data_IF_827054855250
#
_entry.id   IF_827054855250
#
_cell.length_a   1.000
_cell.length_b   1.000
_cell.length_c   1.000
_cell.angle_alpha   90.00
_cell.angle_beta   90.00
_cell.angle_gamma   90.00
#
_symmetry.space_group_name_H-M   'P 1'
#
loop_
_entity.id
_entity.type
_entity.pdbx_description
1 polymer ?
#
# COMPACT_ATOMS: atom_id res chain seq x y z
N UNK A 1 21.24 19.67 -8.10
CA UNK A 1 20.46 18.71 -6.95
C UNK A 1 19.30 19.07 -6.39
N UNK A 2 18.35 18.30 -7.12
CA UNK A 2 16.64 18.79 -7.23
C UNK A 2 16.30 17.30 -7.07
N UNK A 3 16.93 16.13 -7.15
CA UNK A 3 16.12 14.91 -7.65
C UNK A 3 16.28 13.79 -6.22
N UNK A 4 16.89 13.96 -5.35
CA UNK A 4 16.87 13.16 -4.12
C UNK A 4 15.52 13.43 -3.31
N UNK A 5 14.57 14.94 -3.31
CA UNK A 5 14.06 15.38 -2.29
C UNK A 5 12.32 14.94 -2.54
N UNK A 6 12.11 14.44 -4.02
CA UNK A 6 10.69 13.63 -4.07
C UNK A 6 10.20 12.26 -4.20
N UNK A 7 11.03 11.80 -3.19
CA UNK A 7 11.23 9.95 -3.33
C UNK A 7 10.41 9.90 -2.15
N UNK A 8 10.63 10.21 -0.81
CA UNK A 8 9.61 9.55 -0.13
C UNK A 8 8.18 10.47 0.31
N UNK A 9 7.42 11.25 -0.62
CA UNK A 9 6.46 11.19 -0.51
C UNK A 9 5.54 9.85 -0.99
N UNK A 10 6.06 9.82 -1.79
CA UNK A 10 5.68 8.39 -2.92
C UNK A 10 4.98 7.26 -1.93
N UNK A 11 5.91 7.27 -0.62
CA UNK A 11 6.22 5.81 -0.11
C UNK A 11 4.92 5.92 0.72
N UNK A 12 4.15 6.64 0.94
CA UNK A 12 3.32 6.40 2.50
C UNK A 12 1.87 7.06 1.73
N UNK A 13 1.82 7.16 -0.12
CA UNK A 13 0.79 7.28 -0.38
C UNK A 13 0.20 6.64 -0.71
N UNK A 14 1.30 5.34 -1.26
CA UNK A 14 0.99 3.87 -1.52
C UNK A 14 0.27 3.27 -0.60
N UNK A 15 0.25 3.36 0.68
CA UNK A 15 -0.42 2.44 1.70
C UNK A 15 -2.10 3.08 1.78
N UNK A 16 -2.52 3.85 0.97
CA UNK A 16 -3.71 4.26 1.33
C UNK A 16 -4.13 4.08 -0.08
N UNK A 17 -3.69 3.81 -0.88
CA UNK A 17 -4.39 3.45 -2.08
C UNK A 17 -4.76 1.67 -2.69
N UNK A 18 -4.50 0.66 -1.51
CA UNK A 18 -4.91 -0.43 -1.66
C UNK A 18 -5.90 -0.95 -1.19
N UNK A 19 -6.94 0.08 -0.85
CA UNK A 19 -8.20 -0.47 -0.81
C UNK A 19 -8.72 0.04 -1.50
N UNK A 20 -8.78 -1.29 -2.84
CA UNK A 20 -9.94 -0.84 -4.00
C UNK A 20 -11.14 -0.31 -3.56
N UNK A 21 -11.83 0.75 -4.00
CA UNK A 21 -13.26 1.08 -3.33
C UNK A 21 -14.77 0.59 -4.09
N UNK A 22 -14.38 -0.63 -4.28
CA UNK A 22 -14.83 -2.00 -3.98
C UNK A 22 -15.02 -2.78 -2.41
N UNK A 23 -14.89 -1.89 -1.38
CA UNK A 23 -16.28 -2.29 -0.50
C UNK A 23 -17.35 -2.69 -1.64
N UNK A 24 -18.01 -3.97 -1.52
CA UNK A 24 -19.31 -3.64 -0.71
C UNK A 24 -19.25 -5.39 -0.68
N UNK A 25 -19.45 -6.22 0.47
CA UNK A 25 -19.67 -7.62 1.26
C UNK A 25 -19.01 -8.21 2.11
N UNK A 26 -18.15 -7.27 2.88
CA UNK A 26 -17.11 -7.87 4.04
C UNK A 26 -17.68 -6.69 4.81
N UNK A 27 -18.81 -6.87 5.75
CA UNK A 27 -19.13 -6.14 7.56
C UNK A 27 -18.62 -6.93 8.26
N UNK A 28 -17.19 -7.70 7.55
CA UNK A 28 -16.95 -8.63 8.81
C UNK A 28 -15.36 -8.53 8.71
N UNK A 29 -15.11 -7.34 7.93
CA UNK A 29 -13.71 -6.42 8.03
C UNK A 29 -13.37 -5.71 9.63
N UNK A 30 -12.99 -6.66 10.86
CA UNK A 30 -12.16 -6.76 11.77
C UNK A 30 -11.40 -5.67 11.78
N UNK A 31 -11.41 -4.37 12.10
CA UNK A 31 -10.10 -3.42 12.31
C UNK A 31 -9.00 -3.93 12.82
N UNK A 32 -8.86 -4.85 13.36
CA UNK A 32 -7.96 -6.01 13.82
C UNK A 32 -7.01 -6.46 12.88
N UNK A 33 -7.48 -6.50 11.84
CA UNK A 33 -6.37 -7.15 10.54
C UNK A 33 -5.55 -6.04 9.96
N UNK A 34 -6.13 -4.62 9.83
CA UNK A 34 -5.41 -3.14 9.45
C UNK A 34 -4.32 -2.70 10.40
N UNK A 35 -4.65 -2.74 11.58
CA UNK A 35 -3.49 -2.53 12.71
C UNK A 35 -1.97 -3.23 12.77
N UNK A 36 -1.98 -4.76 11.88
CA UNK A 36 -0.48 -5.26 12.25
C UNK A 36 0.29 -4.32 10.89
N UNK A 37 -0.47 -4.38 9.96
CA UNK A 37 0.28 -3.61 9.07
C UNK A 37 0.73 -2.71 9.02
N UNK A 38 -0.29 -1.26 9.51
CA UNK A 38 0.23 -0.20 9.42
C UNK A 38 1.49 0.30 10.93
N UNK A 39 1.08 -0.50 11.70
CA UNK A 39 2.17 -0.63 12.84
C UNK A 39 3.21 -0.51 12.17
N UNK A 40 3.56 -1.78 11.52
CA UNK A 40 4.88 -2.41 11.16
C UNK A 40 5.19 -1.34 10.41
N UNK A 41 4.47 -0.81 9.26
CA UNK A 41 5.30 0.62 8.39
C UNK A 41 5.57 1.41 9.58
N UNK A 42 4.86 2.13 10.57
CA UNK A 42 4.74 2.99 11.59
C UNK A 42 6.77 2.83 11.87
N UNK A 43 6.50 1.44 12.17
CA UNK A 43 7.82 0.93 13.11
C UNK A 43 9.08 0.49 12.52
N UNK A 44 8.99 0.63 10.97
CA UNK A 44 10.21 0.88 10.14
C UNK A 44 10.25 2.10 9.34
N UNK A 45 9.95 2.78 9.63
CA UNK A 45 9.74 4.34 9.44
C UNK A 45 10.42 4.77 10.85
N UNK A 46 9.74 4.45 11.92
CA UNK A 46 10.70 5.23 13.06
C UNK A 46 11.91 4.52 13.23
N UNK A 47 12.20 3.44 12.70
CA UNK A 47 13.58 2.29 12.52
C UNK A 47 14.34 3.44 11.89
N UNK A 48 14.02 4.13 10.98
CA UNK A 48 15.08 4.60 10.13
C UNK A 48 15.19 6.07 10.59
N UNK A 49 14.28 6.53 11.01
CA UNK A 49 13.94 8.49 11.90
C UNK A 49 15.34 7.98 13.04
N UNK A 50 15.14 6.81 13.40
CA UNK A 50 16.47 6.63 14.75
C UNK A 50 17.52 6.53 14.44
N UNK A 51 17.59 5.72 12.99
CA UNK A 51 19.18 5.42 12.34
C UNK A 51 19.44 7.25 11.63
N UNK A 52 18.41 8.08 11.09
CA UNK A 52 19.40 8.99 11.13
C UNK A 52 19.29 10.02 12.53
N UNK A 53 18.63 10.19 12.65
CA UNK A 53 18.56 11.11 14.45
C UNK A 53 20.14 10.42 15.09
N UNK A 54 20.48 9.21 15.02
CA UNK A 54 21.95 8.63 15.59
C UNK A 54 22.83 9.60 14.91
N UNK A 55 22.66 9.09 13.52
CA UNK A 55 23.63 10.06 12.76
C UNK A 55 23.91 11.25 13.06
N UNK A 56 23.20 12.35 12.88
CA UNK A 56 23.05 13.63 12.88
C UNK A 56 23.34 14.08 14.46
N UNK A 57 23.02 13.26 15.79
CA UNK A 57 23.43 14.07 16.92
C UNK A 57 24.72 13.50 17.68
N UNK A 58 25.28 12.19 16.73
CA UNK A 58 26.35 11.98 16.58
C UNK A 58 27.67 12.58 16.02
N UNK A 59 26.98 13.14 14.67
CA UNK A 59 27.63 14.57 13.82
C UNK A 59 28.05 15.35 14.76
N UNK A 60 26.96 15.97 15.30
CA UNK A 60 26.95 16.86 15.99
C UNK A 60 28.37 16.93 17.45
N UNK A 61 28.16 15.82 17.71
CA UNK A 61 28.72 15.36 19.05
C UNK A 61 30.21 15.28 18.37
N UNK A 62 30.44 14.43 17.73
CA UNK A 62 32.01 14.64 16.94
C UNK A 62 32.64 15.65 16.61
N UNK A 63 31.61 16.48 16.43
CA UNK A 63 32.15 18.01 15.83
C UNK A 63 32.39 18.79 17.27
N UNK A 64 31.68 18.94 17.98
CA UNK A 64 31.96 19.14 18.80
C UNK A 64 33.50 18.62 19.92
N UNK A 65 33.06 17.45 19.87
CA UNK A 65 34.10 17.13 20.67
C UNK A 65 36.18 17.26 20.18
N UNK A 66 35.62 17.07 18.51
CA UNK A 66 37.02 17.58 17.52
C UNK A 66 37.71 18.75 17.37
N UNK A 67 36.36 19.93 17.50
CA UNK A 67 36.97 21.19 17.58
C UNK A 67 36.78 21.90 18.43
N UNK A 68 38.01 22.72 18.71
CA UNK A 68 37.77 23.47 20.22
C UNK A 68 37.17 24.93 19.81
N UNK A 69 37.27 25.71 18.56
CA UNK A 69 36.17 26.45 18.02
C UNK A 69 35.00 26.81 18.18
N UNK A 70 34.61 25.29 17.72
CA UNK A 70 33.32 25.27 17.57
C UNK A 70 31.74 26.29 18.28
N UNK A 71 31.39 27.14 17.57
CA UNK A 71 29.99 27.65 18.49
C UNK A 71 28.62 26.42 18.50
N UNK A 72 29.17 25.61 19.64
CA UNK A 72 28.46 24.43 19.98
C UNK A 72 26.34 24.99 20.56
N UNK A 73 26.15 26.39 20.18
CA UNK A 73 24.90 26.83 21.00
C UNK A 73 23.75 25.76 20.13
N UNK A 74 24.07 26.51 18.64
CA UNK A 74 23.07 25.89 17.63
C UNK A 74 23.07 24.74 17.86
N UNK A 75 24.34 24.02 17.38
CA UNK A 75 24.25 22.70 17.18
C UNK A 75 23.65 21.94 18.05
N UNK A 76 24.09 22.32 19.96
CA UNK A 76 23.62 21.70 20.60
C UNK A 76 22.03 21.97 20.59
N UNK A 77 21.19 22.91 20.37
CA UNK A 77 19.89 22.70 20.66
C UNK A 77 18.82 22.18 19.67
N UNK A 78 19.78 22.16 18.42
CA UNK A 78 19.06 21.13 17.15
C UNK A 78 19.08 19.66 17.33
N UNK A 79 20.20 19.47 18.08
CA UNK A 79 20.17 17.90 18.34
C UNK A 79 19.68 17.50 19.52
N UNK A 80 19.44 18.54 20.56
CA UNK A 80 18.40 18.40 21.52
C UNK A 80 17.39 18.13 20.66
N UNK A 81 16.03 18.84 19.91
CA UNK A 81 15.51 19.10 19.33
C UNK A 81 15.44 17.15 18.25
N UNK A 82 15.88 17.12 17.83
CA UNK A 82 16.21 15.49 17.27
C UNK A 82 15.39 14.58 18.02
N UNK A 83 16.23 14.71 19.02
CA UNK A 83 15.84 13.18 19.96
C UNK A 83 14.53 13.80 20.65
N UNK A 84 14.01 15.25 21.30
CA UNK A 84 12.31 15.63 21.44
C UNK A 84 11.44 14.45 20.47
N UNK A 85 11.89 15.23 18.86
CA UNK A 85 11.34 14.61 18.08
C UNK A 85 11.12 13.07 17.67
N UNK A 86 12.41 12.85 18.06
CA UNK A 86 12.21 10.91 18.27
C UNK A 86 11.52 10.52 19.38
N UNK A 87 11.53 10.94 20.34
CA UNK A 87 10.47 10.42 21.63
C UNK A 87 9.25 10.75 21.29
N UNK A 88 8.68 11.95 20.89
CA UNK A 88 7.41 12.05 20.06
C UNK A 88 6.97 10.95 19.20
N UNK A 89 7.95 10.45 18.47
CA UNK A 89 7.32 9.51 17.52
C UNK A 89 7.26 7.83 18.08
N UNK A 90 8.60 7.82 18.66
CA UNK A 90 8.44 6.37 19.42
C UNK A 90 6.95 6.45 20.43
N UNK A 91 6.73 7.27 20.82
CA UNK A 91 5.12 7.52 22.00
C UNK A 91 4.06 7.43 20.84
N UNK A 92 3.93 8.04 19.83
CA UNK A 92 2.94 8.20 18.81
C UNK A 92 3.06 6.75 18.22
N UNK A 93 3.84 5.81 17.93
CA UNK A 93 3.92 5.01 17.32
C UNK A 93 3.82 3.57 18.70
N UNK A 94 4.19 3.87 19.75
CA UNK A 94 3.67 2.87 20.73
C UNK A 94 2.01 3.09 20.87
N UNK A 95 2.02 4.29 21.03
CA UNK A 95 0.01 4.52 21.20
C UNK A 95 -0.75 4.00 19.75
N UNK A 96 -0.21 3.84 18.97
CA UNK A 96 -0.62 3.75 17.24
C UNK A 96 -0.96 4.98 16.84
N UNK A 97 -0.65 6.22 17.30
CA UNK A 97 -1.34 7.26 16.82
C UNK A 97 -0.83 7.82 15.44
N UNK A 98 -1.20 7.14 14.46
CA UNK A 98 -0.70 7.87 12.86
C UNK A 98 -0.59 8.79 12.23
N UNK A 99 -1.99 9.69 13.19
CA UNK A 99 -1.79 10.76 12.88
C UNK A 99 -1.36 12.12 13.45
N UNK A 100 -0.91 11.98 14.90
CA UNK A 100 0.52 12.39 15.41
C UNK A 100 1.48 11.85 14.63
N UNK A 101 1.50 10.67 14.46
CA UNK A 101 3.28 10.67 13.93
C UNK A 101 3.09 11.03 12.76
N UNK A 102 2.76 11.35 12.16
CA UNK A 102 2.76 11.96 10.80
C UNK A 102 2.89 13.53 10.56
N UNK A 103 2.34 13.81 11.65
CA UNK A 103 2.53 15.30 12.07
C UNK A 103 4.46 15.67 13.04
N UNK A 104 4.45 14.64 13.87
CA UNK A 104 5.48 14.89 14.26
C UNK A 104 7.09 14.32 13.07
N UNK A 105 6.53 13.32 12.29
CA UNK A 105 7.43 13.08 11.05
C UNK A 105 8.02 14.05 10.91
N UNK A 106 6.99 15.04 10.26
CA UNK A 106 7.00 15.98 8.87
C UNK A 106 7.54 17.27 10.21
N UNK A 107 7.93 17.29 11.44
CA UNK A 107 8.42 18.18 12.19
C UNK A 107 10.13 17.58 12.26
N UNK A 108 10.36 16.36 12.46
CA UNK A 108 11.51 15.64 12.73
C UNK A 108 12.42 15.67 11.73
N UNK A 109 11.56 15.42 10.20
CA UNK A 109 12.40 15.74 8.78
C UNK A 109 12.49 17.41 8.76
N UNK A 110 11.90 18.69 9.43
CA UNK A 110 12.34 19.92 9.31
C UNK A 110 13.55 20.38 9.68
N UNK A 111 13.57 19.97 10.92
CA UNK A 111 14.48 20.15 12.17
C UNK A 111 15.75 19.08 11.93
N UNK A 112 15.39 18.16 11.50
CA UNK A 112 16.89 17.28 10.70
C UNK A 112 17.56 18.24 9.41
N UNK A 113 17.04 18.81 8.76
CA UNK A 113 17.20 19.65 7.73
C UNK A 113 17.93 20.66 8.46
N UNK A 114 17.24 21.20 8.97
CA UNK A 114 18.39 22.29 10.35
C UNK A 114 19.29 22.13 10.99
N UNK A 115 19.55 21.45 11.77
CA UNK A 115 20.12 20.86 12.14
C UNK A 115 21.72 20.06 10.83
N UNK A 116 21.77 19.97 9.96
CA UNK A 116 22.55 19.55 9.13
C UNK A 116 22.77 20.51 8.67
N UNK A 117 22.01 21.83 7.90
CA UNK A 117 22.87 22.93 7.49
C UNK A 117 23.07 23.69 8.76
N UNK A 118 23.15 24.14 10.06
CA UNK A 118 23.64 24.58 11.30
C UNK A 118 24.90 24.05 11.22
N UNK A 119 25.15 22.63 11.27
CA UNK A 119 25.65 22.00 11.65
C UNK A 119 27.36 22.29 10.69
N UNK A 120 26.63 21.90 9.16
CA UNK A 120 27.83 22.32 8.20
C UNK A 120 28.24 24.25 8.36
N UNK A 121 27.54 24.74 8.47
CA UNK A 121 27.56 26.34 8.64
C UNK A 121 28.51 26.00 9.72
N UNK A 122 28.49 25.76 11.39
CA UNK A 122 29.41 26.16 12.85
C UNK A 122 30.96 25.23 11.84
N UNK A 123 30.52 24.17 11.64
CA UNK A 123 31.96 23.59 10.90
C UNK A 123 32.64 24.51 10.04
N UNK A 124 32.17 25.26 9.03
CA UNK A 124 32.95 26.34 8.04
C UNK A 124 33.12 27.64 8.54
N UNK A 125 32.73 27.65 9.59
CA UNK A 125 32.89 29.19 10.43
C UNK A 125 33.87 28.52 11.45
N UNK A 126 34.20 27.97 12.13
CA UNK A 126 35.09 27.48 13.23
C UNK A 126 36.75 27.66 12.33
N UNK A 127 36.52 26.77 11.48
CA UNK A 127 37.86 27.15 10.67
C UNK A 127 38.85 25.84 11.46
N UNK A 128 38.24 24.78 11.09
CA UNK A 128 39.23 23.51 11.50
C UNK A 128 40.51 23.41 11.20
N UNK A 129 41.90 23.39 12.36
CA UNK A 129 43.20 22.64 11.95
C UNK A 129 43.02 21.43 10.96
N UNK A 130 43.88 21.11 10.30
CA UNK A 130 44.47 19.91 9.11
C UNK A 130 44.11 18.57 10.25
N UNK A 131 44.33 18.78 12.08
CA UNK A 131 44.32 17.70 12.61
C UNK A 131 42.76 17.40 12.59
N UNK A 132 42.12 18.77 13.42
CA UNK A 132 40.91 18.59 13.93
C UNK A 132 39.94 17.81 12.98
N UNK A 133 39.96 19.00 11.18
CA UNK A 133 39.73 18.08 10.16
C UNK A 133 39.90 16.61 9.78
N UNK A 134 41.18 16.19 10.16
CA UNK A 134 41.27 14.66 9.85
C UNK A 134 40.49 13.83 11.16
N UNK A 135 40.46 14.13 12.29
CA UNK A 135 39.44 13.41 13.24
C UNK A 135 38.44 13.31 12.89
N UNK A 136 37.69 14.37 12.97
CA UNK A 136 36.18 14.60 12.51
C UNK A 136 35.92 13.67 11.13
N UNK A 137 37.04 13.52 10.07
CA UNK A 137 36.60 12.60 8.87
C UNK A 137 36.62 11.05 9.51
N UNK A 138 37.76 11.05 10.15
CA UNK A 138 37.62 10.09 10.99
C UNK A 138 35.66 9.15 11.76
N UNK A 139 36.04 10.26 12.58
CA UNK A 139 34.26 9.96 13.28
C UNK A 139 33.04 9.75 12.64
N UNK A 140 33.49 10.95 11.31
CA UNK A 140 31.94 10.99 10.28
C UNK A 140 32.43 9.45 9.95
N UNK A 141 33.02 9.36 9.24
CA UNK A 141 33.21 7.92 8.14
C UNK A 141 32.63 6.78 9.40
N UNK A 142 33.43 6.83 10.52
CA UNK A 142 32.16 5.34 11.14
C UNK A 142 31.05 5.21 11.89
N UNK A 143 30.33 6.70 11.69
CA UNK A 143 29.09 6.75 11.93
C UNK A 143 28.40 6.50 10.77
N UNK A 144 28.80 7.06 9.41
CA UNK A 144 28.37 6.88 7.83
C UNK A 144 28.65 5.18 8.00
N UNK A 145 29.05 4.60 8.02
CA UNK A 145 29.54 3.09 8.38
C UNK A 145 28.17 2.60 9.02
N UNK A 146 28.30 3.41 10.78
CA UNK A 146 26.90 2.72 11.28
C UNK A 146 25.85 2.98 11.00
N UNK A 147 25.23 3.96 10.53
CA UNK A 147 24.15 4.47 9.76
C UNK A 147 23.87 3.62 8.62
N UNK A 148 24.91 3.51 7.51
CA UNK A 148 24.65 2.24 6.15
C UNK A 148 24.01 1.13 7.02
N UNK A 149 24.76 0.15 7.91
CA UNK A 149 24.13 -0.89 8.40
C UNK A 149 22.89 -0.86 9.37
N UNK A 150 22.37 0.21 10.05
CA UNK A 150 21.18 0.88 10.75
C UNK A 150 19.92 1.23 9.33
N UNK A 151 20.27 1.41 8.44
CA UNK A 151 19.48 1.56 7.38
C UNK A 151 19.29 0.93 6.56
N UNK A 152 19.77 -0.12 6.65
CA UNK A 152 20.04 -1.71 6.18
C UNK A 152 18.67 -2.28 6.81
N UNK A 153 19.01 -2.56 8.33
CA UNK A 153 17.78 -3.38 8.94
C UNK A 153 16.96 -2.48 9.01
N UNK A 154 16.71 -1.65 8.67
CA UNK A 154 15.45 -0.48 9.20
C UNK A 154 14.99 -0.91 7.97
N UNK A 155 15.46 -0.47 6.31
CA UNK A 155 14.96 -1.39 5.45
C UNK A 155 14.21 -3.06 5.08
N UNK A 156 14.99 -3.30 5.87
CA UNK A 156 14.70 -4.82 5.60
C UNK A 156 13.10 -5.38 6.65
N UNK A 157 13.31 -4.42 8.03
CA UNK A 157 11.80 -4.17 8.20
C UNK A 157 11.03 -3.79 7.23
N UNK A 158 11.21 -2.39 6.47
CA UNK A 158 10.23 -1.96 5.77
C UNK A 158 9.71 -3.01 4.35
N UNK A 159 10.87 -4.01 4.29
CA UNK A 159 10.19 -4.60 3.20
C UNK A 159 9.61 -5.53 3.58
N UNK A 160 9.66 -6.63 5.00
CA UNK A 160 8.85 -7.18 5.39
C UNK A 160 7.60 -7.32 5.72
N UNK A 161 7.20 -5.57 5.86
CA UNK A 161 5.96 -5.20 6.31
C UNK A 161 5.26 -5.36 5.25
N UNK A 162 5.98 -4.82 3.96
CA UNK A 162 5.23 -4.90 2.35
C UNK A 162 5.09 -6.44 2.38
N UNK A 163 5.75 -7.11 2.52
CA UNK A 163 5.75 -8.92 2.03
C UNK A 163 3.96 -9.13 2.79
N UNK A 164 4.24 -8.55 4.36
CA UNK A 164 2.80 -8.51 5.04
C UNK A 164 1.50 -8.17 4.33
N UNK A 165 1.79 -7.25 4.14
CA UNK A 165 0.77 -5.71 3.30
C UNK A 165 0.38 -6.90 2.22
N UNK A 166 1.23 -7.09 1.25
CA UNK A 166 0.99 -7.90 0.10
C UNK A 166 0.15 -9.65 0.25
N UNK A 167 0.93 -10.37 1.49
CA UNK A 167 -0.22 -11.87 1.75
C UNK A 167 -1.29 -10.66 2.17
N UNK A 168 -1.37 -10.55 2.68
CA UNK A 168 -2.76 -10.18 3.18
C UNK A 168 -3.96 -9.40 2.27
N UNK A 169 -3.27 -8.93 1.52
CA UNK A 169 -4.05 -8.68 0.06
C UNK A 169 -4.42 -9.90 -0.54
N UNK A 170 -3.31 -10.97 -0.66
CA UNK A 170 -3.69 -12.05 -1.05
C UNK A 170 -5.09 -13.16 -0.25
N UNK A 171 -4.86 -12.99 0.57
CA UNK A 171 -5.88 -13.85 1.65
C UNK A 171 -7.00 -12.66 1.40
N UNK A 172 -6.99 -11.63 1.57
CA UNK A 172 -8.90 -11.24 0.97
C UNK A 172 -9.09 -11.66 0.05
N UNK A 173 -8.36 -11.59 -1.43
CA UNK A 173 -9.11 -12.37 -2.57
C UNK A 173 -9.85 -13.96 -2.44
N UNK A 174 -8.70 -14.56 -1.59
CA UNK A 174 -8.82 -15.74 -1.28
C UNK A 174 -10.10 -16.10 -0.77
N UNK A 175 -10.65 -15.04 0.22
CA UNK A 175 -11.68 -15.19 1.24
C UNK A 175 -12.77 -14.98 0.27
N UNK A 176 -12.94 -13.86 -0.41
CA UNK A 176 -13.85 -13.63 -1.51
C UNK A 176 -14.10 -14.90 -2.33
N UNK A 177 -12.85 -15.33 -2.75
CA UNK A 177 -12.94 -16.76 -4.28
C UNK A 177 -13.81 -17.55 -2.82
N UNK A 178 -13.40 -17.85 -1.85
CA UNK A 178 -14.37 -19.26 -1.17
C UNK A 178 -16.04 -18.44 -0.91
N UNK A 179 -16.27 -17.44 -0.90
CA UNK A 179 -17.31 -16.63 -1.11
C UNK A 179 -18.08 -16.94 -1.90
N UNK A 180 -17.95 -16.11 -3.23
CA UNK A 180 -18.14 -16.89 -4.77
C UNK A 180 -18.38 -17.99 -5.05
N UNK A 181 -17.46 -18.95 -4.54
CA UNK A 181 -17.27 -20.53 -4.70
C UNK A 181 -18.70 -20.62 -3.89
N UNK A 182 -19.05 -20.63 -2.92
CA UNK A 182 -20.22 -20.84 -1.85
C UNK A 182 -21.25 -20.72 -2.52
N UNK A 183 -21.29 -19.30 -3.48
CA UNK A 183 -22.64 -19.21 -4.31
C UNK A 183 -22.48 -20.08 -5.74
N UNK A 184 -21.40 -21.46 -5.71
CA UNK A 184 -21.97 -21.90 -7.03
C UNK A 184 -21.79 -20.97 -8.27
N UNK A 185 -20.56 -20.20 -7.94
CA UNK A 185 -19.98 -18.97 -8.95
C UNK A 185 -18.41 -20.17 -9.21
N UNK A 186 -17.79 -20.15 -10.41
CA UNK A 186 -17.17 -20.98 -11.11
C UNK A 186 -15.48 -20.30 -10.67
N UNK A 187 -15.27 -20.40 -10.03
CA UNK A 187 -13.76 -19.56 -9.10
C UNK A 187 -12.59 -20.18 -9.83
N UNK A 188 -12.19 -20.77 -10.79
CA UNK A 188 -11.65 -21.65 -11.37
C UNK A 188 -9.99 -20.62 -11.67
N UNK A 189 -10.19 -19.67 -12.40
CA UNK A 189 -9.46 -19.08 -12.28
C UNK A 189 -9.11 -17.36 -11.51
N UNK A 190 -9.81 -17.23 -10.60
CA UNK A 190 -9.49 -16.61 -9.63
C UNK A 190 -8.63 -17.65 -8.37
N UNK A 191 -8.40 -18.56 -8.59
CA UNK A 191 -7.79 -19.82 -7.75
C UNK A 191 -6.14 -19.71 -8.32
N UNK A 192 -6.13 -19.71 -9.64
CA UNK A 192 -4.95 -19.68 -10.39
C UNK A 192 -4.58 -18.08 -10.39
N UNK A 193 -5.00 -17.31 -10.31
CA UNK A 193 -4.91 -15.91 -9.91
C UNK A 193 -4.13 -15.91 -9.11
N UNK A 194 -4.62 -16.00 -7.34
CA UNK A 194 -4.38 -16.16 -6.12
C UNK A 194 -2.82 -17.13 -6.13
N UNK A 195 -2.89 -18.36 -7.05
CA UNK A 195 -1.55 -19.15 -6.38
C UNK A 195 -0.53 -18.30 -7.25
N UNK A 196 -0.36 -17.75 -8.40
CA UNK A 196 0.02 -16.99 -9.72
C UNK A 196 1.02 -16.07 -8.00
N UNK A 197 -0.37 -15.39 -7.60
CA UNK A 197 -0.07 -14.01 -6.60
C UNK A 197 0.76 -14.61 -5.41
N UNK A 198 0.99 -15.88 -4.95
CA UNK A 198 1.80 -16.21 -3.65
C UNK A 198 3.14 -16.93 -4.17
N UNK A 199 2.98 -17.15 -5.44
CA UNK A 199 4.26 -17.61 -5.99
C UNK A 199 5.27 -16.20 -6.20
N UNK A 200 4.68 -15.20 -6.44
CA UNK A 200 5.04 -14.14 -6.66
C UNK A 200 5.50 -13.09 -5.20
N UNK A 201 4.90 -13.58 -4.55
CA UNK A 201 5.04 -12.99 -3.56
C UNK A 201 6.37 -13.81 -2.48
N UNK A 202 6.47 -14.97 -2.41
CA UNK A 202 7.64 -16.03 -2.16
C UNK A 202 9.20 -15.70 -3.00
N UNK A 203 8.87 -15.38 -4.13
CA UNK A 203 10.20 -14.52 -5.25
C UNK A 203 10.39 -13.41 -4.35
N UNK A 204 9.48 -12.59 -4.10
CA UNK A 204 10.17 -11.16 -3.37
C UNK A 204 10.37 -11.39 -2.23
N UNK A 205 9.84 -12.45 -1.39
CA UNK A 205 10.27 -12.29 -0.13
C UNK A 205 11.88 -13.08 0.09
N UNK A 206 11.89 -13.77 -1.12
CA UNK A 206 13.51 -14.37 -1.31
C UNK A 206 14.49 -13.70 -1.51
N UNK A 207 14.08 -13.03 -2.65
CA UNK A 207 14.76 -11.72 -3.51
C UNK A 207 15.28 -10.68 -1.43
N UNK A 208 14.61 -10.31 -0.82
CA UNK A 208 14.38 -9.64 0.33
C UNK A 208 15.69 -10.31 1.45
N UNK A 209 15.43 -11.94 1.74
CA UNK A 209 16.50 -12.23 2.33
C UNK A 209 17.83 -12.40 1.85
N UNK A 210 18.08 -12.44 0.72
CA UNK A 210 19.46 -12.37 0.10
C UNK A 210 20.09 -11.45 -0.50
N UNK A 211 19.32 -10.14 0.20
CA UNK A 211 20.34 -8.88 0.54
C UNK A 211 20.70 -8.72 1.07
N UNK A 212 22.33 -8.28 0.78
CA UNK A 212 23.25 -8.08 1.95
C UNK A 212 24.01 -6.71 2.25
N UNK A 213 22.85 -5.75 1.52
CA UNK A 213 23.10 -4.18 1.42
C UNK A 213 21.55 -3.60 1.11
N UNK A 214 21.72 -2.31 1.44
CA UNK A 214 20.50 -1.50 1.11
C UNK A 214 20.39 -1.43 -0.72
N UNK A 215 21.43 -1.19 -1.00
CA UNK A 215 21.04 -1.06 -3.11
C UNK A 215 20.25 -2.47 -3.34
N UNK A 216 20.82 -3.90 -2.68
CA UNK A 216 20.17 -5.10 -3.15
C UNK A 216 18.73 -5.22 -2.66
N UNK A 217 18.76 -4.51 -1.48
CA UNK A 217 17.34 -4.69 -0.74
C UNK A 217 16.34 -3.71 -1.77
N UNK A 218 16.47 -2.51 -1.93
CA UNK A 218 16.18 -1.36 -2.83
C UNK A 218 15.78 -2.28 -4.39
N UNK A 219 16.72 -2.97 -5.10
CA UNK A 219 16.79 -3.71 -6.18
C UNK A 219 15.23 -4.12 -5.81
N UNK A 220 15.57 -5.32 -4.90
CA UNK A 220 14.31 -6.37 -4.87
C UNK A 220 13.24 -5.79 -4.32
N UNK A 221 12.82 -5.13 -3.96
CA UNK A 221 11.93 -4.69 -3.75
C UNK A 221 11.24 -3.01 -4.65
N UNK A 222 11.82 -3.24 -5.77
CA UNK A 222 11.46 -2.42 -7.14
C UNK A 222 11.53 -3.40 -8.18
N UNK A 223 11.32 -4.74 -7.98
CA UNK A 223 11.54 -5.77 -8.53
C UNK A 223 10.08 -6.35 -8.82
N UNK A 224 9.66 -6.20 -8.04
CA UNK A 224 7.69 -7.03 -7.93
C UNK A 224 7.28 -5.60 -7.31
N UNK A 225 6.32 -5.75 -7.62
CA UNK A 225 5.18 -4.68 -7.50
C UNK A 225 3.34 -5.45 -7.74
N UNK A 226 3.25 -6.33 -6.56
CA UNK A 226 1.75 -6.80 -6.77
C UNK A 226 0.43 -5.91 -6.95
N UNK A 227 0.72 -4.25 -6.54
CA UNK A 227 -0.50 -3.58 -6.96
C UNK A 227 0.22 -2.59 -7.44
N UNK A 228 -0.25 -1.28 -6.98
CA UNK A 228 0.21 -0.09 -8.31
C UNK A 228 1.26 0.50 -8.45
N UNK A 229 2.04 -0.21 -8.78
CA UNK A 229 3.21 0.22 -9.86
C UNK A 229 5.31 0.39 -9.31
N UNK A 230 5.47 -0.79 -9.77
CA UNK A 230 7.12 0.11 -9.48
C UNK A 230 7.47 0.12 -10.56
N UNK A 231 7.74 1.52 -10.62
CA UNK A 231 8.68 2.48 -11.67
C UNK A 231 9.63 1.90 -12.38
N UNK A 232 9.96 0.73 -12.35
CA UNK A 232 10.78 -0.45 -13.32
C UNK A 232 11.24 -1.86 -12.90
N UNK A 233 9.73 -2.38 -12.46
CA UNK A 233 9.90 -3.48 -12.02
C UNK A 233 8.35 -4.48 -12.54
N UNK A 234 8.41 -5.37 -12.32
CA UNK A 234 7.14 -6.41 -12.91
C UNK A 234 5.70 -5.86 -11.76
N UNK A 235 4.85 -5.14 -12.52
CA UNK A 235 3.74 -4.98 -11.80
C UNK A 235 2.34 -5.65 -11.78
N UNK A 236 1.72 -6.65 -11.68
CA UNK A 236 0.77 -7.80 -11.69
C UNK A 236 -0.23 -7.25 -11.63
N UNK A 237 -0.52 -6.24 -11.00
CA UNK A 237 -2.07 -5.66 -11.21
C UNK A 237 -2.95 -6.54 -10.54
N UNK A 238 -2.44 -6.99 -9.45
CA UNK A 238 -3.35 -8.66 -9.04
C UNK A 238 -4.73 -8.15 -8.58
N UNK A 239 -4.83 -6.89 -7.87
CA UNK A 239 -6.30 -6.31 -7.35
C UNK A 239 -6.91 -5.92 -8.47
N UNK A 240 -6.46 -5.68 -9.43
CA UNK A 240 -7.68 -5.34 -10.69
C UNK A 240 -7.99 -6.49 -11.39
N UNK A 241 -6.73 -7.06 -11.97
CA UNK A 241 -7.09 -8.60 -12.52
C UNK A 241 -8.09 -9.60 -11.90
N UNK A 242 -7.78 -9.72 -10.53
CA UNK A 242 -8.62 -10.13 -9.38
C UNK A 242 -9.89 -9.98 -9.22
N UNK A 243 -10.23 -8.38 -9.15
CA UNK A 243 -11.64 -7.88 -9.22
C UNK A 243 -12.00 -8.09 -10.83
N UNK A 244 -11.49 -7.80 -11.78
CA UNK A 244 -12.07 -8.48 -13.16
C UNK A 244 -12.71 -9.90 -13.19
N UNK A 245 -11.47 -10.74 -12.72
CA UNK A 245 -12.10 -11.86 -12.76
C UNK A 245 -13.44 -12.60 -11.78
N UNK A 246 -13.35 -11.52 -10.91
CA UNK A 246 -14.05 -12.14 -9.95
C UNK A 246 -15.56 -11.67 -10.46
N UNK A 247 -15.60 -10.11 -10.92
CA UNK A 247 -16.73 -10.01 -11.81
C UNK A 247 -17.01 -10.61 -13.03
N UNK A 248 -16.15 -11.10 -13.44
CA UNK A 248 -16.69 -11.50 -15.18
C UNK A 248 -17.38 -12.97 -14.34
N UNK A 249 -16.56 -13.98 -13.45
CA UNK A 249 -17.28 -14.67 -13.21
C UNK A 249 -18.45 -14.82 -12.57
N UNK A 250 -18.81 -13.71 -11.46
CA UNK A 250 -20.53 -13.72 -11.14
C UNK A 250 -21.57 -13.35 -12.59
N UNK A 251 -21.08 -12.69 -13.22
CA UNK A 251 -21.33 -12.18 -14.78
C UNK A 251 -21.50 -13.52 -15.07
N UNK A 252 -21.15 -14.45 -15.70
CA UNK A 252 -21.09 -15.84 -16.13
C UNK A 252 -22.24 -17.00 -15.67
N UNK A 253 -22.11 -16.70 -14.28
CA UNK A 253 -23.05 -17.40 -12.96
C UNK A 253 -24.71 -16.58 -13.07
N UNK A 254 -24.87 -15.42 -13.45
CA UNK A 254 -26.07 -15.05 -13.75
C UNK A 254 -26.54 -15.04 -14.76
N UNK A 255 -25.35 -14.97 -16.17
CA UNK A 255 -26.01 -15.53 -17.42
C UNK A 255 -26.61 -17.00 -17.33
N UNK A 256 -26.69 -17.81 -16.66
CA UNK A 256 -26.68 -19.56 -16.23
C UNK A 256 -28.03 -18.91 -15.57
N UNK A 257 -28.25 -17.48 -15.30
CA UNK A 257 -29.79 -17.84 -14.56
C UNK A 257 -31.00 -17.73 -15.54
N UNK A 258 -31.71 -18.59 -15.65
CA UNK A 258 -33.16 -19.19 -16.50
C UNK A 258 -33.83 -17.56 -17.09
N UNK A 259 -34.25 -16.70 -16.14
CA UNK A 259 -34.51 -15.85 -16.07
C UNK A 259 -33.62 -14.43 -16.52
N UNK A 260 -32.62 -14.67 -16.37
CA UNK A 260 -31.11 -13.41 -17.49
C UNK A 260 -32.00 -12.70 -18.51
N UNK A 261 -32.31 -13.29 -19.23
CA UNK A 261 -32.75 -13.06 -20.60
C UNK A 261 -33.49 -11.53 -20.30
N UNK A 262 -33.82 -11.56 -19.39
CA UNK A 262 -35.49 -10.04 -18.74
C UNK A 262 -34.29 -8.87 -18.73
N UNK A 263 -33.28 -9.08 -18.51
CA UNK A 263 -31.65 -8.30 -18.16
C UNK A 263 -30.63 -8.26 -19.22
N UNK A 264 -31.28 -8.66 -20.55
CA UNK A 264 -30.44 -8.30 -21.54
C UNK A 264 -29.54 -7.56 -21.73
N UNK A 265 -29.97 -6.16 -21.68
CA UNK A 265 -29.62 -4.34 -22.05
C UNK A 265 -28.69 -4.78 -20.61
N UNK A 266 -28.27 -4.91 -19.38
CA UNK A 266 -27.90 -4.60 -18.14
C UNK A 266 -26.39 -5.76 -18.22
N UNK A 267 -26.91 -6.93 -18.63
CA UNK A 267 -25.63 -8.21 -18.75
C UNK A 267 -24.86 -7.71 -19.97
N UNK A 268 -25.27 -6.98 -21.05
CA UNK A 268 -24.31 -6.64 -22.28
C UNK A 268 -23.61 -5.23 -21.57
N UNK A 269 -24.17 -4.29 -20.79
CA UNK A 269 -23.10 -3.24 -20.43
C UNK A 269 -22.01 -3.23 -19.27
N UNK A 270 -22.59 -4.84 -18.24
CA UNK A 270 -21.23 -4.86 -17.77
C UNK A 270 -20.45 -5.67 -18.38
N UNK A 271 -21.02 -6.39 -19.35
CA UNK A 271 -19.64 -7.48 -20.29
C UNK A 271 -18.91 -6.30 -20.91
N UNK A 272 -19.37 -4.99 -21.40
CA UNK A 272 -18.80 -4.00 -22.50
C UNK A 272 -17.74 -3.69 -21.05
N UNK A 273 -18.62 -3.22 -20.36
CA UNK A 273 -17.45 -2.22 -18.96
C UNK A 273 -16.27 -3.65 -18.67
N UNK A 274 -16.15 -4.62 -18.20
CA UNK A 274 -15.46 -5.84 -18.07
C UNK A 274 -14.80 -5.70 -19.26
N UNK A 275 -15.29 -5.68 -20.41
CA UNK A 275 -14.24 -5.94 -21.62
C UNK A 275 -12.98 -4.71 -21.64
N UNK A 276 -13.98 -3.36 -21.65
CA UNK A 276 -12.68 -2.26 -21.55
C UNK A 276 -11.81 -2.17 -20.47
N UNK A 277 -12.20 -2.62 -19.09
CA UNK A 277 -11.00 -2.81 -18.23
C UNK A 277 -10.17 -3.85 -18.57
N UNK A 278 -10.52 -5.19 -18.90
CA UNK A 278 -9.88 -6.03 -19.55
C UNK A 278 -8.52 -5.29 -21.02
N UNK A 279 -9.00 -4.76 -21.79
CA UNK A 279 -8.40 -4.37 -22.60
C UNK A 279 -7.11 -3.28 -22.42
N UNK A 280 -7.67 -2.66 -21.56
CA UNK A 280 -6.91 -1.37 -20.71
C UNK A 280 -5.50 -2.48 -20.16
N UNK A 281 -6.00 -3.30 -19.16
CA UNK A 281 -4.96 -4.04 -18.10
C UNK A 281 -4.06 -4.88 -19.25
N UNK A 282 -4.72 -5.48 -20.24
CA UNK A 282 -3.65 -6.17 -21.35
C UNK A 282 -2.92 -5.22 -21.93
N UNK A 283 -3.35 -4.14 -22.38
CA UNK A 283 -2.09 -2.90 -23.22
C UNK A 283 -1.21 -2.80 -22.29
N UNK A 284 -1.84 -2.48 -20.86
CA UNK A 284 -0.93 -2.43 -19.64
C UNK A 284 0.39 -3.57 -19.62
N UNK A 285 -0.20 -4.64 -20.05
CA UNK A 285 0.62 -5.83 -19.36
C UNK A 285 1.61 -5.54 -17.98
N UNK A 286 2.22 -6.20 -17.55
CA UNK A 286 2.81 -5.97 -16.80
C UNK A 286 4.18 -4.45 -16.36
N UNK A 287 3.78 -3.24 -17.18
CA UNK A 287 4.07 -1.88 -17.29
C UNK A 287 3.29 -1.10 -15.78
N UNK A 288 4.24 0.02 -15.36
CA UNK A 288 3.25 0.64 -15.09
C UNK A 288 2.21 1.72 -15.63
N UNK A 289 1.36 1.86 -14.67
CA UNK A 289 -0.08 2.57 -15.23
C UNK A 289 0.33 4.03 -15.92
N UNK A 290 0.28 4.08 -17.05
CA UNK A 290 0.25 5.89 -17.79
C UNK A 290 -1.14 6.48 -18.30
N UNK A 291 -0.76 7.84 -17.93
CA UNK A 291 -2.13 8.66 -18.21
C UNK A 291 -3.16 8.39 -17.33
N UNK A 292 -4.36 7.84 -18.42
CA UNK A 292 -5.89 7.76 -17.60
C UNK A 292 -5.96 6.21 -17.19
N UNK A 293 -4.98 5.19 -18.12
CA UNK A 293 -5.15 3.93 -17.91
C UNK A 293 -6.06 3.52 -16.52
N UNK A 294 -4.96 3.77 -15.69
CA UNK A 294 -5.77 2.96 -14.04
C UNK A 294 -6.56 3.43 -13.69
N UNK A 295 -7.48 5.02 -13.95
CA UNK A 295 -8.81 5.32 -13.46
C UNK A 295 -9.72 4.88 -14.47
N UNK A 296 -9.17 4.22 -15.49
CA UNK A 296 -10.26 3.89 -17.29
C UNK A 296 -10.33 2.46 -16.62
N UNK A 297 -9.83 1.73 -15.82
CA UNK A 297 -9.65 0.44 -15.44
C UNK A 297 -10.47 0.18 -13.92
N UNK A 298 -10.31 1.30 -12.79
CA UNK A 298 -10.79 1.32 -12.20
C UNK A 298 -12.65 2.07 -11.98
N UNK A 299 -12.46 2.66 -12.96
CA UNK A 299 -13.96 3.01 -13.63
C UNK A 299 -14.76 1.80 -14.41
N UNK A 300 -14.32 1.39 -15.19
CA UNK A 300 -15.16 0.02 -15.74
C UNK A 300 -15.55 -0.99 -14.99
N UNK A 301 -14.05 -1.32 -14.48
CA UNK A 301 -14.61 -2.50 -12.97
C UNK A 301 -15.77 -1.71 -12.04
N UNK A 302 -15.41 -0.69 -11.87
CA UNK A 302 -16.42 -0.22 -10.90
C UNK A 302 -18.09 -0.20 -11.20
N UNK A 303 -18.58 0.31 -12.46
CA UNK A 303 -19.25 0.49 -13.35
C UNK A 303 -20.17 -0.35 -13.34
N UNK A 304 -19.25 -2.03 -14.00
CA UNK A 304 -19.51 -2.89 -14.05
C UNK A 304 -20.21 -3.96 -13.04
N UNK A 305 -19.15 -3.75 -11.89
CA UNK A 305 -19.53 -4.32 -10.19
C UNK A 305 -21.31 -3.64 -9.50
N UNK A 306 -21.30 -2.32 -9.99
CA UNK A 306 -22.78 -1.77 -9.71
C UNK A 306 -24.30 -2.48 -10.71
N UNK A 307 -24.06 -2.96 -11.87
CA UNK A 307 -24.60 -3.57 -12.37
C UNK A 307 -24.84 -4.89 -12.15
N UNK A 308 -23.56 -5.78 -12.05
CA UNK A 308 -23.52 -7.03 -11.57
C UNK A 308 -24.55 -6.95 -10.53
N UNK A 309 -24.05 -5.91 -8.95
CA UNK A 309 -24.93 -6.24 -8.00
C UNK A 309 -26.44 -6.38 -8.14
N UNK A 310 -26.52 -4.93 -9.01
CA UNK A 310 -28.03 -4.80 -8.88
C UNK A 310 -28.93 -6.37 -9.86
N UNK A 311 -28.39 -7.33 -10.92
CA UNK A 311 -28.85 -8.15 -11.26
C UNK A 311 -28.63 -9.54 -10.45
N UNK A 312 -27.71 -9.21 -9.38
CA UNK A 312 -27.73 -10.32 -8.89
C UNK A 312 -28.97 -10.20 -7.55
N UNK A 313 -29.25 -8.95 -6.79
CA UNK A 313 -30.07 -8.44 -6.27
C UNK A 313 -31.74 -8.77 -6.63
N UNK A 314 -31.43 -9.07 -7.66
CA UNK A 314 -33.07 -8.83 -8.66
C UNK A 314 -33.29 -10.03 -9.00
N UNK A 315 -31.87 -11.23 -9.38
CA UNK A 315 -32.12 -12.34 -9.76
C UNK A 315 -32.39 -13.24 -8.79
N UNK A 316 -32.15 -12.87 -7.40
CA UNK A 316 -32.19 -13.86 -6.02
C UNK A 316 -33.37 -13.15 -5.08
N UNK A 317 -33.50 -12.31 -5.48
CA UNK A 317 -34.89 -11.61 -4.82
C UNK A 317 -36.48 -11.73 -5.16
N UNK A 318 -36.41 -12.34 -6.34
CA UNK A 318 -37.75 -13.34 -7.27
C UNK A 318 -38.18 -14.76 -6.71
N UNK A 319 -37.58 -15.14 -5.46
CA UNK A 319 -37.65 -16.59 -5.00
C UNK A 319 -39.26 -16.04 -4.28
N UNK A 320 -40.15 -16.73 -4.79
CA UNK A 320 -41.77 -17.02 -4.70
C UNK A 320 -42.09 -15.17 -4.78
N UNK A 321 -43.37 -14.99 -6.09
CA UNK A 321 -44.36 -14.77 -6.02
C UNK A 321 -45.07 -15.72 -6.87
N UNK A 322 -45.22 -17.02 -6.02
CA UNK A 322 -46.25 -17.69 -6.94
C UNK A 322 -47.59 -17.25 -7.35
N UNK A 323 -47.79 -17.39 -8.63
CA UNK A 323 -49.09 -17.13 -9.41
C UNK A 323 -50.41 -17.72 -8.30
N UNK A 324 -51.01 -16.63 -7.98
CA UNK A 324 -52.62 -16.97 -7.74
C UNK A 324 -53.22 -17.47 -8.96
N UNK A 325 -53.17 -18.37 -9.10
CA UNK A 325 -54.27 -19.08 -10.22
C UNK A 325 -55.73 -18.42 -10.02
N UNK A 326 -56.04 -17.46 -11.07
CA UNK A 326 -57.28 -17.38 -11.35
C UNK A 326 -58.73 -18.37 -11.24
N UNK A 327 -59.19 -18.07 -9.84
CA UNK A 327 -60.52 -18.64 -10.36
C UNK A 327 -61.36 -17.47 -10.55
N UNK A 328 -62.61 -17.89 -12.17
CA UNK A 328 -63.52 -17.12 -12.38
C UNK A 328 -64.29 -17.72 -12.00
N UNK A 329 -65.42 -17.12 -11.55
CA UNK A 329 -66.95 -16.84 -10.73
C UNK A 329 -67.69 -16.12 -11.22
N UNK A 330 -68.11 -16.41 -12.78
CA UNK A 330 -69.57 -15.93 -12.61
C UNK A 330 -71.12 -16.35 -12.00
N UNK A 331 -71.49 -15.50 -11.74
CA UNK A 331 -73.10 -15.70 -11.82
C UNK A 331 -74.14 -16.07 -10.74
N UNK A 332 -75.11 -15.41 -10.58
CA UNK A 332 -76.35 -15.73 -9.63
C UNK A 332 -76.36 -14.60 -8.38
N UNK A 333 -77.09 -13.33 -8.65
CA UNK A 333 -78.79 -13.33 -8.68
C UNK A 333 -79.53 -13.58 -7.65
N UNK A 334 -80.54 -12.55 -7.46
CA UNK A 334 -81.77 -12.59 -6.64
C UNK A 334 -81.11 -12.16 -5.13
N UNK A 335 -81.41 -11.36 -4.09
CA UNK A 335 -82.79 -10.20 -4.18
C UNK A 335 -83.10 -10.14 -2.85
N UNK A 336 -83.58 -8.90 -2.55
CA UNK A 336 -84.08 -7.95 -0.92
C UNK A 336 -82.95 -7.42 -0.29
#
# INVERSE_FOLDING_TARGET
MQQTKMQYAALMACALLIVPAAAFADSGYNQQNQMPVEQSYMNAVLARTTCQANLETGSTSAAISDMQSIDQTTISSDSNKINTDLQALNTDASNKDKTQFKIDLKSFRTDSKTATFDLRSAIKNAKPTSDERTKLKNDLSNLRSTYKSCMFTAGQQFANARVLAYGIGIQRVQNRTNTLQSKGVDTTQLNQLISQAQTNLGNLAAALSSATNSLQLKAALQSYCQYNGCKSGINFHFAAQSTLTAEQAALDKIKSNPNSGQYSSLIGQAQTDLTNAQNTLHAVGTSKYQGTQQTDVWNALHDAHGIIKQLWSELNGHGHKSASSSSPRSSGSSGQ
#
